data_IF_495816146546
#
_entry.id   IF_495816146546
#
_cell.length_a   1.000
_cell.length_b   1.000
_cell.length_c   1.000
_cell.angle_alpha   90.00
_cell.angle_beta   90.00
_cell.angle_gamma   90.00
#
_symmetry.space_group_name_H-M   'P 1'
#
loop_
_entity.id
_entity.type
_entity.pdbx_description
1 polymer ?
#
# COMPACT_ATOMS: atom_id res chain seq x y z
N UNK A 1 7.46 -4.79 11.28
CA UNK A 1 6.01 -4.97 11.34
C UNK A 1 5.12 -4.04 11.56
N UNK A 2 5.63 -2.64 10.83
CA UNK A 2 4.67 -1.71 10.21
C UNK A 2 5.12 -0.84 8.78
N UNK A 3 5.31 -1.95 7.98
CA UNK A 3 5.53 -1.33 6.63
C UNK A 3 4.14 -0.74 5.79
N UNK A 4 3.35 -1.26 5.96
CA UNK A 4 1.81 -0.51 5.50
C UNK A 4 1.37 0.68 6.41
N UNK A 5 2.21 0.81 7.45
CA UNK A 5 1.98 1.80 7.90
C UNK A 5 2.12 3.59 8.05
N UNK A 6 3.32 3.03 7.83
CA UNK A 6 4.61 4.26 7.31
C UNK A 6 4.17 4.37 6.10
N UNK A 7 4.00 3.37 5.20
CA UNK A 7 3.49 4.28 3.89
C UNK A 7 1.97 4.75 3.56
N UNK A 8 1.43 4.33 4.53
CA UNK A 8 0.09 5.27 4.32
C UNK A 8 0.30 6.51 5.25
N UNK A 9 0.96 6.57 6.29
CA UNK A 9 1.50 7.90 6.80
C UNK A 9 2.47 8.68 6.00
N UNK A 10 3.27 8.23 5.50
CA UNK A 10 4.03 9.25 3.48
C UNK A 10 3.23 9.27 2.81
N UNK A 11 1.81 8.76 2.98
CA UNK A 11 1.16 9.21 1.71
C UNK A 11 0.22 10.03 2.67
N UNK A 12 -0.17 10.66 3.15
CA UNK A 12 -0.76 11.37 4.25
C UNK A 12 -2.02 11.08 4.88
N UNK A 13 -2.14 9.72 4.91
CA UNK A 13 -3.19 8.81 5.92
C UNK A 13 -2.44 8.90 7.63
N UNK A 14 -3.91 9.71 8.54
CA UNK A 14 -3.06 9.79 9.52
C UNK A 14 -3.21 8.44 10.34
N UNK A 15 -1.35 8.46 11.14
CA UNK A 15 -1.29 7.33 12.15
C UNK A 15 -2.25 6.30 13.19
N UNK A 16 -2.98 7.71 13.53
CA UNK A 16 -4.39 7.20 14.78
C UNK A 16 -4.81 6.44 13.87
N UNK A 17 -5.71 7.11 12.69
CA UNK A 17 -6.15 6.55 11.61
C UNK A 17 -6.42 4.83 11.26
N UNK A 18 -4.40 4.95 10.77
CA UNK A 18 -4.39 3.60 10.13
C UNK A 18 -4.11 2.62 11.49
N UNK A 19 -3.91 2.69 12.52
CA UNK A 19 -4.18 2.17 13.87
C UNK A 19 -5.46 1.53 14.15
N UNK A 20 -7.03 1.88 13.98
CA UNK A 20 -7.73 1.48 14.04
C UNK A 20 -8.40 0.30 12.60
N UNK A 21 -7.59 0.60 11.80
CA UNK A 21 -7.80 -0.19 10.53
C UNK A 21 -7.20 -1.84 10.83
N UNK A 22 -8.16 -2.94 10.26
CA UNK A 22 -7.92 -4.27 10.05
C UNK A 22 -6.29 -4.40 9.17
N UNK A 23 -5.65 -5.16 9.27
CA UNK A 23 -4.19 -5.59 8.56
C UNK A 23 -4.84 -5.63 7.28
N UNK A 24 -5.76 -6.21 6.59
CA UNK A 24 -6.39 -6.57 5.19
C UNK A 24 -6.77 -4.95 4.65
N UNK A 25 -7.39 -4.50 5.68
CA UNK A 25 -7.86 -2.51 5.07
C UNK A 25 -6.29 -1.59 5.16
N UNK A 26 -5.59 -1.87 5.50
CA UNK A 26 -3.80 -1.25 5.58
C UNK A 26 -3.39 -1.33 3.90
N UNK A 27 -3.39 -3.02 3.64
CA UNK A 27 -2.95 -3.80 2.53
C UNK A 27 -3.42 -3.06 1.40
N UNK A 28 -5.03 -3.48 1.56
CA UNK A 28 -6.02 -2.56 0.30
C UNK A 28 -5.68 -1.40 0.33
N UNK A 29 -5.42 -0.31 1.06
CA UNK A 29 -4.82 0.89 1.06
C UNK A 29 -3.45 1.13 0.46
N UNK A 30 -2.87 0.42 0.79
CA UNK A 30 -1.22 0.67 0.04
C UNK A 30 -1.12 0.09 -0.94
N UNK A 31 -2.39 -0.97 -1.72
CA UNK A 31 -2.26 -1.33 -3.13
C UNK A 31 -3.21 0.08 -3.72
N UNK A 32 -4.18 0.22 -3.44
CA UNK A 32 -4.90 1.47 -3.81
C UNK A 32 -4.52 2.61 -4.78
N UNK A 33 -3.55 2.87 -3.22
CA UNK A 33 -2.50 4.45 -3.69
C UNK A 33 -1.29 3.79 -4.56
N UNK A 34 -0.77 2.50 -4.54
CA UNK A 34 0.42 2.37 -5.22
C UNK A 34 -0.64 2.74 -6.70
N UNK A 35 -1.13 2.16 -7.13
CA UNK A 35 -1.77 1.82 -8.51
C UNK A 35 -2.73 3.28 -8.92
N UNK A 36 -2.54 4.13 -7.70
CA UNK A 36 -2.64 5.82 -8.17
C UNK A 36 -1.36 5.94 -8.97
N UNK A 37 -0.18 6.02 -8.35
CA UNK A 37 0.98 6.07 -8.75
C UNK A 37 1.40 5.45 -10.31
N UNK A 38 1.02 4.45 -10.68
CA UNK A 38 0.94 3.81 -11.61
C UNK A 38 1.83 2.52 -11.67
N UNK A 39 2.04 2.41 -10.28
CA UNK A 39 2.33 0.47 -9.93
C UNK A 39 1.27 -0.14 -10.24
N UNK A 40 1.55 -1.60 -10.64
CA UNK A 40 0.77 -2.73 -10.92
C UNK A 40 0.79 -3.86 -10.10
N UNK A 41 -0.20 -4.02 -9.19
CA UNK A 41 -0.28 -5.12 -8.06
C UNK A 41 -0.79 -6.52 -8.74
N UNK A 42 -0.02 -7.59 -9.11
CA UNK A 42 -0.12 -8.40 -9.33
C UNK A 42 -1.43 -9.33 -8.37
N UNK A 43 -2.93 -9.59 -8.58
CA UNK A 43 -3.32 -10.47 -7.35
C UNK A 43 -3.15 -12.22 -7.53
N UNK A 44 -2.49 -12.86 -8.71
CA UNK A 44 -2.17 -14.34 -8.44
C UNK A 44 -1.06 -14.02 -7.85
N UNK A 45 0.08 -13.40 -7.99
CA UNK A 45 1.43 -13.77 -7.00
C UNK A 45 0.97 -13.08 -5.67
N UNK A 46 0.01 -11.88 -5.45
CA UNK A 46 0.09 -11.28 -4.40
C UNK A 46 1.90 -10.09 -4.44
N UNK A 47 1.83 -9.50 -5.80
CA UNK A 47 3.62 -8.84 -5.58
C UNK A 47 3.11 -7.84 -6.66
N UNK A 48 3.76 -6.84 -6.26
CA UNK A 48 4.24 -5.40 -7.28
C UNK A 48 5.11 -6.10 -8.27
N UNK A 49 4.26 -5.58 -9.80
CA UNK A 49 5.17 -5.96 -10.88
C UNK A 49 6.01 -4.89 -10.72
N UNK A 50 7.33 -4.91 -10.67
CA UNK A 50 8.07 -4.11 -11.14
C UNK A 50 7.95 -3.56 -12.60
N UNK A 51 8.29 -2.41 -12.55
CA UNK A 51 8.55 -1.60 -13.95
C UNK A 51 9.70 -2.02 -14.19
N UNK A 52 9.94 -2.58 -14.95
CA UNK A 52 11.89 -3.02 -15.86
C UNK A 52 11.61 -1.81 -16.49
N UNK A 53 13.50 -1.32 -16.18
CA UNK A 53 13.72 0.61 -15.80
C UNK A 53 13.42 1.03 -17.00
N UNK A 54 13.52 2.29 -16.56
CA UNK A 54 13.63 3.52 -17.71
C UNK A 54 15.51 4.08 -17.13
#
# INVERSE_FOLDING_TARGET
MFQEMLFLAEHGVPWDLSKTWSRARRMAACVAISERKGAVFSWETMTYLQKAGE
#
